data_IF_728227415556
#
_entry.id   IF_728227415556
#
_cell.length_a   1.000
_cell.length_b   1.000
_cell.length_c   1.000
_cell.angle_alpha   90.00
_cell.angle_beta   90.00
_cell.angle_gamma   90.00
#
_symmetry.space_group_name_H-M   'P 1'
#
loop_
_entity.id
_entity.type
_entity.pdbx_description
1 polymer ?
#
# COMPACT_ATOMS: atom_id res chain seq x y z
N UNK A 1 46.84 19.11 43.96
CA UNK A 1 46.13 19.22 42.93
C UNK A 1 46.09 17.51 42.99
N UNK A 2 45.04 16.80 43.66
CA UNK A 2 45.05 15.66 43.45
C UNK A 2 45.01 14.33 42.66
N UNK A 3 45.95 13.43 42.39
CA UNK A 3 45.75 12.81 41.13
C UNK A 3 44.59 11.80 40.84
N UNK A 4 44.21 11.41 41.95
CA UNK A 4 43.08 11.23 42.12
C UNK A 4 41.59 11.49 41.61
N UNK A 5 41.36 12.80 41.85
CA UNK A 5 40.73 13.82 41.21
C UNK A 5 40.55 14.17 39.81
N UNK A 6 41.55 13.78 39.39
CA UNK A 6 42.16 14.25 37.71
C UNK A 6 41.89 12.91 37.04
N UNK A 7 42.26 11.56 38.18
CA UNK A 7 41.60 10.22 37.00
C UNK A 7 39.94 10.42 37.39
N UNK A 8 39.02 10.42 38.45
CA UNK A 8 37.97 10.39 38.41
C UNK A 8 37.04 11.60 37.04
N UNK A 9 37.98 12.23 36.95
CA UNK A 9 37.38 13.59 35.94
C UNK A 9 37.98 13.04 35.01
N UNK A 10 38.76 12.68 34.17
CA UNK A 10 38.74 12.04 32.50
C UNK A 10 38.07 11.17 32.90
N UNK A 11 38.12 10.27 33.55
CA UNK A 11 36.48 8.48 33.47
C UNK A 11 35.23 9.13 33.47
N UNK A 12 34.85 10.64 33.96
CA UNK A 12 33.37 10.94 33.67
C UNK A 12 33.71 11.41 31.92
N UNK A 13 34.49 12.40 31.79
CA UNK A 13 34.44 12.84 30.51
C UNK A 13 34.48 11.78 29.14
N UNK A 14 35.12 10.81 29.68
CA UNK A 14 34.95 9.75 28.77
C UNK A 14 34.09 8.80 28.32
N UNK A 15 33.34 8.83 29.83
CA UNK A 15 31.89 8.37 29.93
C UNK A 15 30.67 9.06 29.09
N UNK A 16 30.56 10.39 29.23
CA UNK A 16 29.37 11.72 28.86
C UNK A 16 30.38 11.17 27.47
N UNK A 17 31.63 11.41 26.85
CA UNK A 17 31.66 11.62 25.31
C UNK A 17 31.37 10.34 24.70
N UNK A 18 31.30 9.38 25.00
CA UNK A 18 30.69 7.66 24.81
C UNK A 18 29.52 7.63 24.45
N UNK A 19 28.40 8.28 25.83
CA UNK A 19 27.07 8.72 25.95
C UNK A 19 26.63 9.57 24.56
N UNK A 20 27.39 10.70 24.35
CA UNK A 20 27.21 11.59 23.43
C UNK A 20 27.21 10.71 21.95
N UNK A 21 28.30 10.08 21.55
CA UNK A 21 28.45 8.54 20.50
C UNK A 21 27.20 8.31 19.81
N UNK A 22 27.07 7.18 21.37
CA UNK A 22 25.53 6.33 21.38
C UNK A 22 24.49 7.51 21.05
N UNK A 23 23.76 8.70 21.51
CA UNK A 23 22.73 9.75 21.33
C UNK A 23 23.21 9.86 19.59
N UNK A 24 24.35 10.66 19.17
CA UNK A 24 24.72 10.39 17.52
C UNK A 24 24.38 9.35 17.17
N UNK A 25 25.09 8.21 17.18
CA UNK A 25 25.01 7.20 16.32
C UNK A 25 23.12 6.92 16.14
N UNK A 26 21.80 6.83 17.45
CA UNK A 26 20.44 6.79 17.33
C UNK A 26 19.74 8.18 16.36
N UNK A 27 20.79 9.16 16.45
CA UNK A 27 19.90 10.40 15.51
C UNK A 27 20.22 10.05 14.21
N UNK A 28 21.66 9.69 13.88
CA UNK A 28 21.70 9.10 12.26
C UNK A 28 21.10 8.02 11.60
N UNK A 29 20.60 7.34 13.12
CA UNK A 29 19.89 6.15 12.23
C UNK A 29 18.73 5.98 12.82
N UNK A 30 17.86 7.51 13.53
CA UNK A 30 16.71 7.82 13.39
C UNK A 30 15.65 7.58 11.73
N UNK A 31 15.37 6.29 11.79
CA UNK A 31 14.33 6.56 10.43
C UNK A 31 13.48 7.58 10.37
N UNK A 32 13.60 8.33 8.83
CA UNK A 32 13.16 9.29 8.47
C UNK A 32 11.56 9.96 9.13
N UNK A 33 11.50 11.14 9.64
CA UNK A 33 9.90 11.21 10.17
C UNK A 33 8.88 11.35 8.98
N UNK A 34 8.00 10.77 9.23
CA UNK A 34 6.56 10.54 8.48
C UNK A 34 6.34 11.76 8.06
N UNK A 35 6.03 12.38 7.10
CA UNK A 35 5.38 13.64 6.40
C UNK A 35 4.13 13.68 7.17
N UNK A 36 3.69 14.36 7.64
CA UNK A 36 1.98 14.71 7.68
C UNK A 36 1.83 15.47 6.24
N UNK A 37 1.18 14.57 5.63
CA UNK A 37 -0.04 15.18 4.44
C UNK A 37 -1.03 15.52 4.66
N UNK A 38 -2.47 16.42 4.31
CA UNK A 38 -3.18 16.82 4.53
C UNK A 38 -3.74 16.04 3.58
N UNK A 39 -5.26 15.83 3.73
CA UNK A 39 -6.04 15.59 2.57
C UNK A 39 -5.62 13.82 1.92
N UNK A 40 -5.01 13.42 2.40
CA UNK A 40 -4.74 12.21 1.31
C UNK A 40 -5.34 10.72 2.60
N UNK A 41 -5.90 9.90 2.29
CA UNK A 41 -6.56 8.93 2.63
C UNK A 41 -6.10 7.66 2.70
N UNK A 42 -5.37 6.52 3.16
CA UNK A 42 -5.34 5.20 2.72
C UNK A 42 -6.18 4.80 1.70
N UNK A 43 -6.28 4.29 0.73
CA UNK A 43 -7.45 3.50 -0.33
C UNK A 43 -7.97 2.35 0.32
N UNK A 44 -9.04 2.45 0.31
CA UNK A 44 -10.14 0.52 0.75
C UNK A 44 -10.27 0.26 -0.45
N UNK A 45 -10.41 -1.51 0.04
CA UNK A 45 -10.83 -2.44 -0.79
C UNK A 45 -11.68 -3.27 -0.79
N UNK A 46 -12.83 -3.77 -1.53
CA UNK A 46 -13.96 -4.55 -0.65
C UNK A 46 -13.89 -5.73 -1.27
N UNK A 47 -13.13 -6.04 -3.02
CA UNK A 47 -13.37 -7.07 -3.73
C UNK A 47 -14.10 -7.09 -4.46
N UNK A 48 -14.86 -5.99 -4.56
CA UNK A 48 -16.55 -5.89 -5.62
C UNK A 48 -15.76 -6.08 -6.99
N UNK A 49 -16.40 -6.83 -8.02
CA UNK A 49 -16.28 -6.91 -9.21
C UNK A 49 -16.15 -5.29 -9.91
N UNK A 50 -16.71 -4.46 -9.63
CA UNK A 50 -16.77 -2.79 -9.82
C UNK A 50 -15.39 -2.25 -9.49
N UNK A 51 -14.70 -2.69 -8.48
CA UNK A 51 -13.25 -2.35 -7.97
C UNK A 51 -12.20 -2.45 -8.82
N UNK A 52 -11.18 -2.07 -8.93
CA UNK A 52 -10.25 -2.97 -9.70
C UNK A 52 -8.79 -2.52 -8.49
N UNK A 53 -8.39 -3.99 -8.08
CA UNK A 53 -7.37 -3.79 -7.30
C UNK A 53 -6.15 -3.52 -7.84
N UNK A 54 -5.90 -3.11 -9.55
CA UNK A 54 -4.69 -2.50 -9.57
C UNK A 54 -4.31 -0.88 -9.37
N UNK A 55 -5.82 -0.86 -9.06
CA UNK A 55 -5.81 1.02 -8.82
C UNK A 55 -5.64 0.82 -7.08
N UNK A 56 -6.40 0.14 -6.46
CA UNK A 56 -6.14 0.04 -4.97
C UNK A 56 -4.53 -0.46 -4.57
N UNK A 57 -4.16 -1.05 -5.57
CA UNK A 57 -2.00 -0.67 -5.16
C UNK A 57 -1.39 0.02 -5.71
N UNK A 58 -1.80 1.09 -7.04
CA UNK A 58 -1.17 1.94 -6.96
C UNK A 58 -1.53 3.18 -6.00
N UNK A 59 -3.02 3.64 -5.79
CA UNK A 59 -3.44 4.39 -4.82
C UNK A 59 -2.52 4.19 -3.32
N UNK A 60 -2.47 2.95 -2.94
CA UNK A 60 -1.71 2.55 -1.96
C UNK A 60 -0.35 3.11 -1.99
N UNK A 61 0.35 2.55 -3.08
CA UNK A 61 1.95 2.85 -3.17
C UNK A 61 1.74 4.77 -3.57
N UNK A 62 1.24 5.19 -4.07
CA UNK A 62 1.06 6.88 -3.63
C UNK A 62 0.74 7.78 -2.67
N UNK A 63 0.29 7.38 -2.07
CA UNK A 63 -0.24 7.33 -0.27
C UNK A 63 1.01 7.07 0.76
N UNK A 64 1.51 6.13 0.67
CA UNK A 64 3.38 5.64 1.33
C UNK A 64 4.28 6.71 0.77
N UNK A 65 4.66 7.06 -0.90
CA UNK A 65 5.69 7.70 -1.29
C UNK A 65 4.76 9.74 -0.99
N UNK A 66 3.71 9.66 -0.85
CA UNK A 66 3.38 11.07 -0.10
C UNK A 66 3.81 10.98 1.42
N UNK A 67 4.00 10.16 2.57
CA UNK A 67 3.93 9.86 3.45
C UNK A 67 5.65 9.87 3.60
N UNK A 68 6.43 9.99 2.56
CA UNK A 68 7.78 9.81 3.13
C UNK A 68 8.76 8.42 3.37
N UNK A 69 7.44 7.30 3.39
CA UNK A 69 7.39 5.54 3.15
C UNK A 69 7.84 5.37 2.13
N UNK A 70 9.48 5.00 2.44
CA UNK A 70 9.76 3.53 1.12
C UNK A 70 9.23 2.16 1.35
N UNK A 71 7.99 1.97 0.46
CA UNK A 71 7.26 0.92 0.80
C UNK A 71 7.72 -0.37 0.61
N UNK A 72 9.20 -0.26 -0.05
CA UNK A 72 10.21 -1.30 -0.67
C UNK A 72 10.87 -2.14 0.23
N UNK A 73 10.94 -0.74 0.78
CA UNK A 73 12.42 -1.20 1.91
C UNK A 73 11.92 -2.37 2.97
N UNK A 74 13.01 -3.42 2.98
CA UNK A 74 12.40 -4.39 3.55
C UNK A 74 12.27 -4.29 5.61
N UNK A 75 13.17 -3.35 6.18
CA UNK A 75 12.63 -2.36 7.38
C UNK A 75 10.64 -2.04 7.54
N UNK A 76 10.70 -1.66 5.97
CA UNK A 76 9.14 -1.33 6.20
C UNK A 76 7.77 -2.10 6.36
N UNK A 77 8.45 -2.81 5.17
CA UNK A 77 7.28 -4.05 4.73
C UNK A 77 6.52 -4.62 5.92
N UNK A 78 6.41 -5.14 7.11
CA UNK A 78 5.41 -5.80 7.70
C UNK A 78 4.70 -4.50 7.98
N UNK A 79 4.94 -3.28 8.69
CA UNK A 79 4.37 -1.80 8.51
C UNK A 79 3.24 -1.54 7.62
N UNK A 80 4.34 -1.66 6.29
CA UNK A 80 3.24 -1.47 5.01
C UNK A 80 2.03 -2.28 4.86
N UNK A 81 2.53 -3.70 4.75
CA UNK A 81 1.44 -4.73 4.91
C UNK A 81 0.13 -4.66 6.31
N UNK A 82 0.74 -4.15 7.47
CA UNK A 82 -0.26 -4.32 8.27
C UNK A 82 -1.46 -2.93 7.99
N UNK A 83 -0.76 -1.38 7.49
CA UNK A 83 -1.40 0.17 6.80
C UNK A 83 -2.29 -0.84 5.69
N UNK A 84 -1.95 -1.58 4.81
CA UNK A 84 -3.20 -1.94 3.51
C UNK A 84 -3.72 -2.83 4.10
N UNK A 85 -3.72 -4.05 4.83
CA UNK A 85 -4.60 -4.91 5.20
C UNK A 85 -5.17 -4.15 6.23
N UNK A 86 -5.00 -3.40 6.98
CA UNK A 86 -6.53 -2.85 7.60
C UNK A 86 -6.88 -2.10 7.09
N UNK A 87 -6.82 -1.81 5.74
CA UNK A 87 -7.74 -0.94 4.83
C UNK A 87 -8.86 -1.54 3.65
N UNK A 88 -8.49 -2.99 4.19
CA UNK A 88 -9.18 -4.18 3.53
C UNK A 88 -10.45 -4.25 4.00
N UNK A 89 -11.77 -4.48 3.22
CA UNK A 89 -13.04 -4.70 3.85
C UNK A 89 -14.10 -5.17 3.15
N UNK A 90 -15.26 -5.60 3.80
CA UNK A 90 -16.09 -6.59 3.28
C UNK A 90 -15.55 -7.72 3.17
N UNK A 91 -15.60 -8.50 1.62
CA UNK A 91 -15.04 -9.87 1.26
C UNK A 91 -13.44 -9.92 1.65
N UNK A 92 -12.95 -8.98 1.12
CA UNK A 92 -11.37 -9.21 1.09
C UNK A 92 -10.55 -9.15 2.67
N UNK A 93 -11.59 -8.48 3.72
CA UNK A 93 -11.07 -8.21 4.94
C UNK A 93 -11.44 -9.81 5.30
N UNK A 94 -12.50 -10.34 5.23
CA UNK A 94 -12.96 -11.58 5.50
C UNK A 94 -11.48 -12.80 5.17
N UNK A 95 -11.64 -12.78 4.24
CA UNK A 95 -10.51 -13.85 3.49
C UNK A 95 -9.53 -13.18 3.94
N UNK A 96 -8.95 -12.28 3.95
CA UNK A 96 -7.54 -12.12 4.67
C UNK A 96 -7.60 -12.93 5.71
N UNK A 97 -8.23 -12.52 6.73
CA UNK A 97 -8.10 -13.57 8.13
C UNK A 97 -8.18 -14.83 8.13
N UNK A 98 -8.52 -15.23 6.91
CA UNK A 98 -8.41 -17.19 6.80
C UNK A 98 -6.95 -17.40 6.06
N UNK A 99 -6.21 -16.38 5.68
CA UNK A 99 -4.89 -16.55 4.37
C UNK A 99 -3.79 -15.83 5.33
N UNK A 100 -3.94 -15.23 5.93
CA UNK A 100 -3.22 -14.35 6.98
C UNK A 100 -1.69 -15.10 7.25
N UNK A 101 -1.97 -16.50 7.58
CA UNK A 101 0.08 -16.99 7.80
C UNK A 101 0.75 -17.46 6.61
N UNK A 102 -0.08 -16.85 5.70
CA UNK A 102 0.44 -17.32 4.46
C UNK A 102 1.33 -16.09 3.57
N UNK A 103 1.11 -15.24 4.10
CA UNK A 103 1.31 -13.77 3.41
C UNK A 103 2.04 -12.42 4.79
N UNK A 104 3.53 -12.78 4.02
CA UNK A 104 4.45 -11.69 4.83
C UNK A 104 4.79 -10.78 3.87
N UNK A 105 4.88 -10.55 2.61
CA UNK A 105 4.99 -9.43 1.49
C UNK A 105 4.34 -8.45 0.84
N UNK A 106 3.94 -7.71 0.42
CA UNK A 106 3.04 -6.44 -0.23
C UNK A 106 3.42 -7.66 -1.65
N UNK A 107 3.83 -8.15 -2.14
CA UNK A 107 3.70 -8.84 -3.76
C UNK A 107 3.11 -10.32 -3.18
N UNK A 108 3.35 -11.10 -2.19
CA UNK A 108 2.65 -12.31 -1.44
C UNK A 108 1.14 -11.80 -1.86
N UNK A 109 0.65 -10.61 -0.97
CA UNK A 109 -0.86 -10.17 -0.79
C UNK A 109 -1.41 -9.50 -2.37
N UNK A 110 -0.88 -8.78 -3.15
CA UNK A 110 -0.75 -8.40 -4.38
C UNK A 110 -1.14 -10.19 -4.94
N UNK A 111 -0.50 -11.04 -5.53
CA UNK A 111 -1.03 -12.21 -5.68
C UNK A 111 -2.12 -12.68 -5.27
N UNK A 112 -2.16 -12.93 -4.20
CA UNK A 112 -3.09 -13.77 -3.54
C UNK A 112 -4.66 -13.18 -3.52
N UNK A 113 -4.13 -11.45 -3.65
CA UNK A 113 -6.19 -10.90 -4.28
C UNK A 113 -6.05 -10.86 -5.48
N UNK A 114 -5.06 -11.26 -6.21
CA UNK A 114 -5.33 -11.39 -8.23
C UNK A 114 -6.08 -12.88 -8.20
N UNK A 115 -5.46 -13.51 -7.47
CA UNK A 115 -5.91 -15.39 -7.67
C UNK A 115 -7.34 -15.64 -6.76
N UNK A 116 -7.54 -14.78 -5.75
CA UNK A 116 -8.89 -14.79 -5.70
C UNK A 116 -9.98 -13.94 -5.68
N UNK A 117 -9.87 -12.64 -6.19
CA UNK A 117 -10.43 -11.46 -6.85
C UNK A 117 -10.69 -10.94 -7.92
N UNK A 118 -9.71 -11.80 -9.05
CA UNK A 118 -9.75 -11.37 -10.35
C UNK A 118 -10.10 -13.14 -10.98
N UNK A 119 -11.23 -12.98 -11.53
CA UNK A 119 -11.54 -13.76 -12.32
C UNK A 119 -10.98 -14.45 -13.54
N UNK A 120 -10.12 -15.78 -13.57
CA UNK A 120 -9.65 -15.53 -15.24
C UNK A 120 -9.77 -15.28 -16.46
N UNK A 121 -11.58 -15.23 -16.34
CA UNK A 121 -12.48 -14.91 -17.52
C UNK A 121 -13.15 -13.59 -17.79
N UNK A 122 -12.31 -12.44 -16.41
CA UNK A 122 -12.10 -11.24 -16.18
C UNK A 122 -12.80 -10.41 -17.68
N UNK A 123 -11.43 -10.43 -18.30
CA UNK A 123 -11.58 -10.10 -19.77
C UNK A 123 -12.81 -10.24 -21.00
N UNK A 124 -12.89 -11.66 -20.79
CA UNK A 124 -14.01 -11.98 -21.37
C UNK A 124 -15.34 -11.15 -21.34
N UNK A 125 -15.75 -11.80 -19.66
CA UNK A 125 -16.60 -10.99 -19.51
C UNK A 125 -17.02 -9.29 -19.62
N UNK A 126 -15.74 -8.44 -19.23
CA UNK A 126 -15.73 -7.17 -20.18
C UNK A 126 -15.98 -7.15 -21.63
N UNK A 127 -15.29 -7.94 -22.00
CA UNK A 127 -15.57 -7.60 -23.98
C UNK A 127 -17.07 -8.34 -24.27
N UNK A 128 -17.69 -9.36 -23.64
CA UNK A 128 -19.15 -9.62 -23.60
C UNK A 128 -20.06 -8.39 -22.90
N UNK A 129 -19.97 -7.97 -21.80
CA UNK A 129 -20.36 -6.59 -21.21
C UNK A 129 -20.53 -5.32 -22.58
N UNK A 130 -19.17 -4.89 -22.79
CA UNK A 130 -19.10 -3.95 -24.12
C UNK A 130 -19.79 -4.83 -25.36
N UNK A 131 -20.26 -5.67 -25.95
CA UNK A 131 -20.85 -6.17 -26.94
C UNK A 131 -22.15 -5.94 -26.42
N UNK A 132 -22.49 -6.23 -25.37
CA UNK A 132 -23.57 -6.87 -25.13
C UNK A 132 -24.43 -5.12 -24.83
N UNK A 133 -23.56 -4.18 -24.35
CA UNK A 133 -23.54 -2.30 -24.40
C UNK A 133 -24.68 -2.04 -25.32
N UNK A 134 -25.86 -1.60 -25.00
CA UNK A 134 -26.67 -1.00 -26.21
C UNK A 134 -27.45 0.49 -25.70
N UNK A 135 -26.99 1.18 -26.64
CA UNK A 135 -27.54 3.19 -26.47
C UNK A 135 -28.99 3.36 -25.97
N UNK A 136 -29.75 2.24 -26.29
CA UNK A 136 -31.52 2.26 -26.21
C UNK A 136 -31.66 1.95 -24.62
N UNK A 137 -30.28 1.34 -24.26
CA UNK A 137 -30.54 0.71 -22.53
C UNK A 137 -29.84 2.22 -21.27
N UNK A 138 -29.76 2.85 -22.34
CA UNK A 138 -29.39 4.16 -21.62
C UNK A 138 -30.39 5.25 -21.10
N UNK A 139 -30.38 6.00 -20.31
CA UNK A 139 -31.48 7.27 -20.10
C UNK A 139 -31.17 8.33 -21.59
N UNK A 140 -29.72 8.80 -21.86
CA UNK A 140 -29.14 9.11 -22.98
C UNK A 140 -28.33 9.16 -23.60
N UNK A 141 -27.48 9.66 -24.71
CA UNK A 141 -26.11 9.29 -24.91
C UNK A 141 -25.22 9.37 -24.05
N UNK A 142 -25.03 10.69 -23.21
CA UNK A 142 -24.11 11.08 -22.49
C UNK A 142 -23.68 9.89 -20.81
N UNK A 143 -25.03 9.07 -20.70
CA UNK A 143 -25.42 7.80 -19.88
C UNK A 143 -24.58 6.71 -20.48
N UNK A 144 -24.67 6.31 -21.43
CA UNK A 144 -24.57 5.90 -22.88
C UNK A 144 -23.08 5.87 -22.69
N UNK A 145 -22.14 6.85 -23.04
CA UNK A 145 -21.24 7.27 -23.37
C UNK A 145 -20.03 7.12 -22.10
N UNK A 146 -20.93 7.36 -20.89
CA UNK A 146 -20.01 6.86 -20.17
C UNK A 146 -20.06 5.96 -19.46
N UNK A 147 -21.15 4.58 -19.63
CA UNK A 147 -20.65 3.31 -19.47
C UNK A 147 -19.96 2.95 -20.43
N UNK A 148 -19.91 3.10 -21.66
CA UNK A 148 -18.64 2.39 -22.78
C UNK A 148 -17.88 2.63 -22.10
N UNK A 149 -17.19 4.11 -21.84
CA UNK A 149 -16.01 4.39 -21.17
C UNK A 149 -15.29 3.82 -20.22
N UNK A 150 -16.53 3.17 -19.57
CA UNK A 150 -15.89 2.69 -17.96
C UNK A 150 -15.76 1.06 -18.37
N UNK A 151 -16.24 0.60 -19.12
CA UNK A 151 -15.92 -0.77 -19.73
C UNK A 151 -14.72 -0.79 -20.36
N UNK A 152 -14.45 -0.20 -21.31
CA UNK A 152 -13.22 0.32 -22.37
C UNK A 152 -12.09 0.50 -21.73
N UNK A 153 -11.81 0.99 -20.53
CA UNK A 153 -10.58 1.50 -20.12
C UNK A 153 -10.24 0.17 -19.70
N UNK A 154 -11.28 -0.59 -19.39
CA UNK A 154 -10.56 -2.18 -18.14
C UNK A 154 -10.78 -3.30 -19.03
N UNK A 155 -10.63 -2.87 -20.28
CA UNK A 155 -10.30 -4.19 -21.40
C UNK A 155 -9.22 -3.96 -21.86
N UNK A 156 -8.36 -5.11 -21.84
CA UNK A 156 -6.59 -4.77 -21.98
C UNK A 156 -6.24 -5.25 -23.05
N UNK A 157 -6.84 -6.21 -24.04
CA UNK A 157 -7.20 -5.99 -25.28
C UNK A 157 -8.47 -6.64 -25.88
N UNK A 158 -8.92 -6.00 -27.40
CA UNK A 158 -9.76 -6.55 -28.13
C UNK A 158 -9.95 -7.87 -28.89
N UNK A 159 -8.58 -8.34 -28.86
CA UNK A 159 -8.38 -9.60 -29.79
C UNK A 159 -9.78 -10.77 -29.12
N UNK A 160 -9.90 -11.67 -30.05
CA UNK A 160 -10.67 -13.04 -29.75
C UNK A 160 -10.46 -13.83 -29.08
#
# INVERSE_FOLDING_TARGET
>A
MDPDMNARLLAEVTTLLRQQQELMTKLVNRPPAEKRVEGISMPKYSGSLGESLELFLDQARLFFEAKDIDYMHPSNSRRVLAMMVSNLQGQTAAWYVTQQSSIDTIDELADALRREFIPADLQERLRDALYKLKQREGRDLADYVTRYRQLIMRVKDMSE
#
